data_IF_955583785381
#
_entry.id   IF_955583785381
#
_cell.length_a   1.000
_cell.length_b   1.000
_cell.length_c   1.000
_cell.angle_alpha   90.00
_cell.angle_beta   90.00
_cell.angle_gamma   90.00
#
_symmetry.space_group_name_H-M   'P 1'
#
loop_
_entity.id
_entity.type
_entity.pdbx_description
1 polymer ?
#
# COMPACT_ATOMS: atom_id res chain seq x y z
N UNK A 1 -11.98 -5.36 9.81
CA UNK A 1 -12.63 -4.89 10.96
C UNK A 1 -12.34 -3.08 10.80
N UNK A 2 -13.11 -2.11 10.45
CA UNK A 2 -12.26 -1.35 10.00
C UNK A 2 -12.32 -0.20 11.87
N UNK A 3 -10.88 -0.10 11.89
CA UNK A 3 -10.33 0.80 13.29
C UNK A 3 -10.54 2.01 13.57
N UNK A 4 -10.50 2.78 12.05
CA UNK A 4 -9.67 4.47 12.26
C UNK A 4 -11.37 5.04 11.83
N UNK A 5 -12.01 6.16 12.81
CA UNK A 5 -13.16 7.32 12.57
C UNK A 5 -12.52 8.53 12.16
N UNK A 6 -12.93 9.02 10.65
CA UNK A 6 -12.49 10.20 10.43
C UNK A 6 -14.05 11.30 10.10
N UNK A 7 -13.86 12.10 10.53
CA UNK A 7 -14.57 13.55 10.01
C UNK A 7 -13.91 14.34 8.61
N UNK A 8 -15.35 14.17 7.85
CA UNK A 8 -15.21 14.81 6.70
C UNK A 8 -16.06 15.56 6.15
N UNK A 9 -15.60 17.36 6.14
CA UNK A 9 -16.71 18.23 5.96
C UNK A 9 -16.82 18.48 4.34
N UNK A 10 -18.33 17.92 3.78
CA UNK A 10 -19.37 18.05 3.03
C UNK A 10 -19.64 19.16 3.24
N UNK A 11 -20.20 20.09 1.61
CA UNK A 11 -21.42 20.74 1.04
C UNK A 11 -22.16 20.53 1.34
N UNK A 12 -23.25 21.29 1.87
CA UNK A 12 -24.54 20.76 2.02
C UNK A 12 -25.15 20.12 0.95
N UNK A 13 -24.92 20.32 -0.51
CA UNK A 13 -25.34 19.54 -1.65
C UNK A 13 -24.60 18.26 -1.84
N UNK A 14 -23.44 18.50 -1.76
CA UNK A 14 -22.64 17.04 -1.40
C UNK A 14 -23.67 16.01 -0.55
N UNK A 15 -23.57 16.61 0.58
CA UNK A 15 -24.09 15.54 2.02
C UNK A 15 -25.74 15.80 1.43
N UNK A 16 -26.53 16.32 1.27
CA UNK A 16 -27.80 15.77 0.87
C UNK A 16 -28.15 14.93 -0.50
N UNK A 17 -27.14 14.80 -1.25
CA UNK A 17 -27.03 14.06 -2.35
C UNK A 17 -26.85 12.33 -1.77
N UNK A 18 -25.70 12.74 -0.85
CA UNK A 18 -25.02 11.28 -0.44
C UNK A 18 -26.36 10.48 0.50
N UNK A 19 -26.63 11.31 1.55
CA UNK A 19 -28.11 11.14 2.26
C UNK A 19 -28.94 10.56 1.44
N UNK A 20 -29.58 11.37 0.42
CA UNK A 20 -30.71 10.61 -1.00
C UNK A 20 -30.38 8.93 -1.07
N UNK A 21 -29.17 9.41 -1.73
CA UNK A 21 -28.01 7.97 -2.06
C UNK A 21 -27.83 6.53 -1.17
N UNK A 22 -27.70 7.00 -0.26
CA UNK A 22 -28.04 6.05 1.00
C UNK A 22 -29.14 5.24 1.07
N UNK A 23 -29.81 6.28 1.47
CA UNK A 23 -31.31 6.14 1.73
C UNK A 23 -31.96 5.27 0.61
N UNK A 24 -31.60 5.44 -0.37
CA UNK A 24 -32.21 4.61 -1.70
C UNK A 24 -31.21 2.96 -1.80
N UNK A 25 -30.16 2.71 -1.26
CA UNK A 25 -29.71 1.77 -1.29
C UNK A 25 -29.69 1.12 0.09
N UNK A 26 -30.49 1.55 1.22
CA UNK A 26 -30.45 1.26 2.56
C UNK A 26 -28.97 1.38 3.13
N UNK A 27 -27.86 1.55 3.16
CA UNK A 27 -26.82 2.10 3.48
C UNK A 27 -27.02 2.97 3.99
N UNK A 28 -25.33 3.16 5.23
CA UNK A 28 -25.12 4.22 5.51
C UNK A 28 -23.97 4.92 4.42
N UNK A 29 -24.20 6.51 4.74
CA UNK A 29 -23.37 8.10 4.18
C UNK A 29 -21.86 7.06 4.08
N UNK A 30 -21.14 6.61 5.22
CA UNK A 30 -20.00 6.27 5.70
C UNK A 30 -19.89 4.87 4.45
N UNK A 31 -20.45 3.72 4.38
CA UNK A 31 -20.47 2.78 3.29
C UNK A 31 -20.06 3.12 2.06
N UNK A 32 -20.90 4.57 1.39
CA UNK A 32 -20.72 4.73 0.56
C UNK A 32 -19.96 5.42 0.10
N UNK A 33 -18.87 5.86 1.03
CA UNK A 33 -17.70 7.10 0.93
C UNK A 33 -16.92 5.76 0.87
N UNK A 34 -16.30 4.98 1.48
CA UNK A 34 -15.57 3.60 1.86
C UNK A 34 -15.90 2.90 0.02
N UNK A 35 -16.93 2.89 -0.17
CA UNK A 35 -17.18 2.09 -1.58
C UNK A 35 -16.54 2.57 -2.31
N UNK A 36 -16.50 4.34 -2.59
CA UNK A 36 -15.99 5.08 -3.40
C UNK A 36 -14.32 5.17 -3.32
N UNK A 37 -13.74 4.85 -1.61
CA UNK A 37 -12.64 5.15 -1.80
C UNK A 37 -11.72 3.74 -2.03
N UNK A 38 -12.73 2.98 -1.94
CA UNK A 38 -11.98 1.42 -2.53
C UNK A 38 -12.07 1.46 -4.22
N UNK A 39 -12.73 2.14 -4.84
CA UNK A 39 -13.19 2.10 -6.20
C UNK A 39 -12.07 3.13 -6.96
N UNK A 40 -12.13 4.18 -6.34
CA UNK A 40 -10.80 4.99 -6.83
C UNK A 40 -9.48 4.79 -6.82
N UNK A 41 -9.54 4.23 -5.11
CA UNK A 41 -8.34 4.22 -4.74
C UNK A 41 -7.32 2.53 -4.75
N UNK A 42 -8.15 1.77 -4.40
CA UNK A 42 -7.68 0.58 -4.59
C UNK A 42 -8.09 -0.29 -5.98
N UNK A 43 -6.96 0.51 -6.78
CA UNK A 43 -6.40 -0.14 -7.93
C UNK A 43 -6.12 -2.38 -7.69
N UNK A 44 -6.61 -3.02 -7.76
CA UNK A 44 -5.74 -4.56 -6.99
C UNK A 44 -4.51 -4.74 -8.04
N UNK A 45 -4.46 -4.09 -9.24
CA UNK A 45 -3.41 -4.65 -10.03
C UNK A 45 -2.00 -3.71 -9.66
N UNK A 46 -1.87 -2.85 -9.23
CA UNK A 46 -0.75 -2.29 -8.52
C UNK A 46 -0.41 -2.27 -7.19
N UNK A 47 -1.04 -3.06 -6.69
CA UNK A 47 -1.18 -3.01 -4.85
C UNK A 47 -0.25 -4.37 -5.16
N UNK A 48 -0.92 -5.70 -6.06
CA UNK A 48 -0.25 -6.60 -5.78
C UNK A 48 1.54 -6.75 -6.58
N UNK A 49 1.67 -6.25 -7.76
CA UNK A 49 3.21 -5.64 -8.18
C UNK A 49 3.47 -4.93 -7.41
N UNK A 50 3.32 -4.03 -6.57
CA UNK A 50 3.90 -3.25 -5.36
C UNK A 50 4.42 -4.10 -3.97
N UNK A 51 3.45 -5.29 -3.69
CA UNK A 51 3.76 -5.71 -2.51
C UNK A 51 4.65 -6.81 -2.83
N UNK A 52 4.69 -7.36 -4.18
CA UNK A 52 5.80 -8.30 -4.97
C UNK A 52 7.09 -7.82 -4.89
N UNK A 53 7.05 -6.42 -5.50
CA UNK A 53 8.50 -5.50 -5.87
C UNK A 53 8.86 -4.80 -4.14
N UNK A 54 8.17 -4.71 -3.27
CA UNK A 54 8.67 -4.71 -2.11
C UNK A 54 9.21 -5.60 -1.31
N UNK A 55 8.29 -6.82 -1.42
CA UNK A 55 8.79 -8.06 -0.92
C UNK A 55 10.24 -8.60 -1.54
N UNK A 56 10.31 -8.29 -2.51
CA UNK A 56 11.46 -8.84 -3.32
C UNK A 56 12.90 -7.84 -3.00
N UNK A 57 12.15 -6.40 -3.09
CA UNK A 57 13.64 -5.61 -2.15
C UNK A 57 13.41 -6.06 -0.79
N UNK A 58 12.76 -6.91 0.24
CA UNK A 58 12.91 -6.96 1.29
C UNK A 58 13.54 -8.20 1.01
N UNK A 59 13.75 -9.06 0.21
CA UNK A 59 14.53 -10.29 0.39
C UNK A 59 15.94 -9.84 -0.40
N UNK A 60 16.24 -9.42 -0.91
CA UNK A 60 17.40 -8.69 -1.45
C UNK A 60 18.26 -8.11 -0.62
N UNK A 61 17.55 -7.01 0.10
CA UNK A 61 18.45 -6.30 1.30
C UNK A 61 18.54 -7.26 2.68
N UNK A 62 17.34 -8.42 2.72
CA UNK A 62 17.74 -9.75 3.82
C UNK A 62 19.00 -10.58 3.37
N UNK A 63 19.04 -10.72 1.92
CA UNK A 63 20.22 -11.80 1.50
C UNK A 63 21.53 -10.97 1.56
N UNK A 64 21.47 -9.90 0.95
CA UNK A 64 22.61 -8.72 1.25
C UNK A 64 23.05 -8.54 3.36
N UNK A 65 23.28 -9.77 3.66
CA UNK A 65 24.20 -9.37 5.26
C UNK A 65 25.23 -9.12 5.17
N UNK A 66 25.32 -8.36 6.01
CA UNK A 66 26.92 -7.15 6.09
C UNK A 66 28.03 -7.85 5.99
N UNK A 67 28.13 -7.81 4.43
CA UNK A 67 29.25 -9.05 3.95
C UNK A 67 30.81 -7.81 4.90
N UNK A 68 31.48 -9.51 5.73
CA UNK A 68 31.98 -8.95 6.28
C UNK A 68 33.39 -8.37 6.10
N UNK A 69 34.02 -7.61 6.90
CA UNK A 69 35.75 -7.41 6.09
C UNK A 69 36.51 -8.25 5.50
N UNK A 70 36.41 -9.45 6.21
CA UNK A 70 37.69 -10.61 5.40
C UNK A 70 36.92 -11.24 4.20
N UNK A 71 35.07 -10.87 4.12
CA UNK A 71 34.83 -11.38 2.85
C UNK A 71 35.28 -11.04 1.45
N UNK A 72 35.18 -9.81 1.89
CA UNK A 72 35.54 -8.81 1.37
C UNK A 72 37.22 -8.68 0.31
N UNK A 73 37.61 -9.06 1.66
CA UNK A 73 39.59 -9.27 1.27
C UNK A 73 39.98 -10.71 0.25
N UNK A 74 38.60 -11.57 0.35
CA UNK A 74 38.79 -12.53 -0.51
C UNK A 74 38.47 -12.76 -2.02
N UNK A 75 37.67 -12.12 -1.62
CA UNK A 75 37.05 -11.47 -3.14
C UNK A 75 38.31 -11.15 -3.92
N UNK A 76 38.88 -9.67 -3.17
CA UNK A 76 39.59 -8.61 -3.92
C UNK A 76 41.16 -9.74 -4.49
N UNK A 77 41.63 -10.86 -3.15
CA UNK A 77 42.46 -11.27 -3.73
C UNK A 77 41.81 -12.58 -4.61
N UNK A 78 40.81 -12.77 -4.64
CA UNK A 78 40.77 -14.08 -5.96
C UNK A 78 40.71 -13.11 -7.35
N UNK A 79 40.11 -11.90 -7.45
CA UNK A 79 40.25 -11.23 -8.65
C UNK A 79 41.67 -10.84 -9.14
N UNK A 80 42.85 -10.89 -7.84
CA UNK A 80 44.08 -10.51 -8.65
C UNK A 80 45.02 -12.08 -8.68
N UNK A 81 44.40 -13.06 -8.40
CA UNK A 81 45.25 -14.37 -9.07
C UNK A 81 44.54 -14.60 -10.77
N UNK A 82 43.39 -13.85 -11.39
CA UNK A 82 43.42 -13.99 -12.53
C UNK A 82 43.44 -12.50 -13.43
#
# INVERSE_FOLDING_TARGET
>A
MLTKRTNILFNEKQFAYLAALASKNNTSVGDLVRKAVLKVYWKPEQSQERIKIFNEIIKLKKGMGRIKVGEIKELINYGRLY
#
